data_IF_008028666489
#
_entry.id   IF_008028666489
#
_cell.length_a   1.000
_cell.length_b   1.000
_cell.length_c   1.000
_cell.angle_alpha   90.00
_cell.angle_beta   90.00
_cell.angle_gamma   90.00
#
_symmetry.space_group_name_H-M   'P 1'
#
loop_
_entity.id
_entity.type
_entity.pdbx_description
1 polymer ?
#
# COMPACT_ATOMS: atom_id res chain seq x y z
N UNK A 1 -21.06 27.38 18.04
CA UNK A 1 -21.19 26.66 17.12
C UNK A 1 -20.02 26.61 16.15
N UNK A 2 -19.42 25.57 15.61
CA UNK A 2 -18.04 25.51 14.88
C UNK A 2 -18.51 26.12 13.48
N UNK A 3 -17.93 27.05 12.86
CA UNK A 3 -18.18 27.76 11.49
C UNK A 3 -18.06 26.41 10.50
N UNK A 4 -18.38 26.13 9.41
CA UNK A 4 -18.18 24.72 8.23
C UNK A 4 -16.69 25.34 7.99
N UNK A 5 -15.74 25.96 7.66
CA UNK A 5 -14.88 26.40 7.52
C UNK A 5 -13.53 25.69 8.66
N UNK A 6 -14.23 25.91 10.00
CA UNK A 6 -13.51 25.51 11.23
C UNK A 6 -13.42 23.78 11.43
N UNK A 7 -15.17 23.42 11.77
CA UNK A 7 -15.17 21.92 11.20
C UNK A 7 -14.59 21.35 10.32
N UNK A 8 -14.25 21.59 8.73
CA UNK A 8 -13.09 21.23 7.76
C UNK A 8 -11.84 20.93 8.07
N UNK A 9 -11.64 22.40 8.75
CA UNK A 9 -9.76 22.55 9.50
C UNK A 9 -9.98 20.75 10.71
N UNK A 10 -10.81 20.89 11.44
CA UNK A 10 -10.72 19.94 12.81
C UNK A 10 -10.72 18.56 11.93
N UNK A 11 -11.64 18.39 11.05
CA UNK A 11 -11.72 17.12 9.87
C UNK A 11 -9.95 16.50 9.34
N UNK A 12 -9.98 18.01 8.65
CA UNK A 12 -8.63 17.40 8.02
C UNK A 12 -7.28 17.51 8.88
N UNK A 13 -7.20 18.10 10.12
CA UNK A 13 -6.10 17.77 11.64
C UNK A 13 -6.18 16.32 11.85
N UNK A 14 -7.93 16.08 11.97
CA UNK A 14 -7.71 14.30 12.21
C UNK A 14 -7.18 13.58 11.08
N UNK A 15 -7.84 13.78 10.16
CA UNK A 15 -7.42 13.06 8.84
C UNK A 15 -5.64 12.89 9.16
N UNK A 16 -4.92 14.35 8.90
CA UNK A 16 -3.72 14.34 9.04
C UNK A 16 -2.98 13.54 10.61
N UNK A 17 -3.66 13.43 11.49
CA UNK A 17 -2.93 12.61 12.95
C UNK A 17 -2.89 11.38 12.20
N UNK A 18 -4.09 10.71 11.80
CA UNK A 18 -4.74 9.55 11.48
C UNK A 18 -3.54 9.24 10.56
N UNK A 19 -3.13 9.93 9.65
CA UNK A 19 -1.83 9.45 8.34
C UNK A 19 -0.61 9.22 9.24
N UNK A 20 -0.35 9.98 10.33
CA UNK A 20 1.10 9.85 10.80
C UNK A 20 1.30 9.19 11.55
N UNK A 21 -0.10 8.29 12.13
CA UNK A 21 -0.06 7.27 12.90
C UNK A 21 -0.02 6.08 12.57
N UNK A 22 -0.43 6.21 10.74
CA UNK A 22 -0.11 4.89 10.35
C UNK A 22 1.27 4.98 9.70
N UNK A 23 1.81 6.05 9.51
CA UNK A 23 3.10 5.93 8.73
C UNK A 23 4.02 5.33 10.00
N UNK A 24 3.64 5.74 11.20
CA UNK A 24 4.47 5.64 12.64
C UNK A 24 4.42 3.71 12.47
N UNK A 25 3.27 3.56 12.67
CA UNK A 25 2.83 1.95 12.83
C UNK A 25 3.74 0.89 11.09
N UNK A 26 3.70 1.41 10.16
CA UNK A 26 4.24 1.48 9.49
C UNK A 26 6.09 1.33 9.62
N UNK A 27 6.25 1.79 10.02
CA UNK A 27 7.94 2.03 10.07
C UNK A 27 8.19 1.40 11.71
N UNK A 28 7.43 1.25 12.32
CA UNK A 28 7.41 0.55 14.17
C UNK A 28 7.76 -0.89 13.59
N UNK A 29 6.72 -1.37 12.58
CA UNK A 29 6.76 -2.78 12.54
C UNK A 29 8.30 -2.59 11.77
N UNK A 30 9.02 -3.94 11.84
CA UNK A 30 10.18 -4.00 10.80
C UNK A 30 9.45 -4.81 10.05
N UNK A 31 8.59 -4.64 9.07
CA UNK A 31 8.37 -4.73 7.78
C UNK A 31 9.32 -4.96 7.08
N UNK A 32 9.34 -6.49 7.13
CA UNK A 32 10.25 -7.01 6.17
C UNK A 32 9.86 -6.79 4.51
N UNK A 33 11.02 -6.15 3.47
CA UNK A 33 10.47 -5.60 2.22
C UNK A 33 9.20 -6.49 1.81
N UNK A 34 9.36 -7.83 2.20
CA UNK A 34 8.17 -8.60 1.65
C UNK A 34 6.89 -7.92 2.00
N UNK A 35 6.50 -7.87 3.29
CA UNK A 35 5.29 -7.58 3.78
C UNK A 35 4.68 -6.36 3.43
N UNK A 36 5.45 -5.46 3.28
CA UNK A 36 5.14 -4.20 2.09
C UNK A 36 4.39 -4.71 1.08
N UNK A 37 5.30 -5.05 -0.12
CA UNK A 37 4.80 -5.65 -0.91
C UNK A 37 4.08 -6.78 -1.54
N UNK A 38 3.60 -7.23 -0.24
CA UNK A 38 2.33 -8.55 0.10
C UNK A 38 1.71 -7.32 0.29
N UNK A 39 1.36 -6.87 1.26
CA UNK A 39 0.12 -5.22 1.62
C UNK A 39 -0.02 -4.80 -0.19
N UNK A 40 0.82 -4.38 -1.00
CA UNK A 40 0.38 -4.03 -2.08
C UNK A 40 -0.23 -5.08 -3.12
N UNK A 41 -0.09 -6.25 -3.09
CA UNK A 41 -0.62 -7.42 -4.00
C UNK A 41 -2.33 -7.44 -3.51
N UNK A 42 -2.27 -7.22 -2.10
CA UNK A 42 -3.19 -7.65 -1.09
C UNK A 42 -4.25 -6.23 -1.54
N UNK A 43 -3.66 -4.82 -1.24
CA UNK A 43 -4.34 -3.80 -1.83
C UNK A 43 -4.80 -3.69 -3.29
N UNK A 44 -4.04 -4.02 -3.94
CA UNK A 44 -4.82 -4.10 -5.46
C UNK A 44 -5.55 -4.99 -5.72
N UNK A 45 -5.75 -6.21 -5.00
CA UNK A 45 -6.61 -6.86 -4.91
C UNK A 45 -8.02 -6.55 -4.68
N UNK A 46 -8.11 -6.49 -3.31
CA UNK A 46 -9.47 -5.20 -2.68
C UNK A 46 -9.53 -3.80 -3.54
N UNK A 47 -8.98 -3.21 -4.00
CA UNK A 47 -9.41 -2.11 -4.95
C UNK A 47 -10.03 -2.83 -6.11
N UNK A 48 -9.56 -3.81 -6.86
CA UNK A 48 -10.11 -4.07 -7.88
C UNK A 48 -11.19 -5.30 -8.09
N UNK A 49 -11.65 -6.00 -6.54
CA UNK A 49 -12.41 -6.87 -6.32
C UNK A 49 -14.36 -6.30 -6.37
N UNK A 50 -14.77 -7.60 -7.02
CA UNK A 50 -16.21 -6.55 -7.55
C UNK A 50 -16.20 -5.65 -8.26
N UNK A 51 -15.19 -5.12 -8.73
CA UNK A 51 -15.20 -3.95 -10.35
C UNK A 51 -15.04 -4.30 -11.41
N UNK A 52 -14.10 -5.50 -11.29
CA UNK A 52 -13.52 -6.07 -12.61
C UNK A 52 -13.32 -7.45 -12.49
N UNK A 53 -13.60 -7.98 -13.74
CA UNK A 53 -13.24 -9.32 -13.67
C UNK A 53 -12.19 -10.11 -13.11
N UNK A 54 -12.78 -11.13 -12.48
CA UNK A 54 -11.81 -11.85 -11.74
C UNK A 54 -10.40 -11.71 -13.02
N UNK A 55 -10.74 -12.77 -14.27
CA UNK A 55 -9.43 -12.99 -14.58
C UNK A 55 -8.31 -11.29 -15.39
N UNK A 56 -9.18 -10.47 -15.15
CA UNK A 56 -8.12 -8.67 -15.18
C UNK A 56 -7.60 -8.63 -14.09
N UNK A 57 -7.89 -8.91 -12.52
CA UNK A 57 -7.49 -8.72 -11.54
C UNK A 57 -6.48 -9.52 -11.51
N UNK A 58 -6.65 -11.10 -12.06
CA UNK A 58 -5.39 -11.81 -11.85
C UNK A 58 -4.31 -11.21 -12.22
N UNK A 59 -4.25 -10.67 -13.85
CA UNK A 59 -3.52 -10.40 -14.58
C UNK A 59 -2.38 -9.01 -14.27
N UNK A 60 -3.44 -8.64 -13.53
CA UNK A 60 -2.98 -7.02 -13.10
C UNK A 60 -1.56 -7.04 -11.76
N UNK A 61 -2.12 -8.81 -11.14
CA UNK A 61 -1.49 -9.05 -9.92
C UNK A 61 -0.20 -9.56 -10.60
N UNK A 62 -0.36 -10.84 -11.44
CA UNK A 62 1.25 -11.07 -12.57
C UNK A 62 1.51 -10.52 -12.87
N UNK A 63 1.28 -9.14 -13.21
CA UNK A 63 1.87 -7.98 -14.67
C UNK A 63 2.94 -7.39 -12.83
N UNK A 64 2.44 -6.76 -11.64
CA UNK A 64 3.29 -6.89 -10.55
C UNK A 64 4.31 -8.12 -10.36
N UNK A 65 4.09 -9.17 -9.66
CA UNK A 65 4.73 -10.32 -9.79
C UNK A 65 6.12 -10.44 -10.88
N UNK A 66 5.94 -10.22 -12.29
CA UNK A 66 7.18 -10.33 -12.98
C UNK A 66 7.82 -9.00 -12.84
N UNK A 67 7.29 -8.36 -12.08
CA UNK A 67 8.65 -6.83 -12.07
C UNK A 67 9.24 -7.11 -10.59
N UNK A 68 8.33 -7.86 -9.76
CA UNK A 68 8.91 -7.93 -8.22
C UNK A 68 10.06 -8.92 -8.31
N UNK A 69 9.93 -10.09 -9.08
CA UNK A 69 11.14 -11.40 -9.08
C UNK A 69 12.19 -11.14 -9.32
N UNK A 70 11.98 -10.32 -11.00
CA UNK A 70 13.45 -9.81 -11.22
C UNK A 70 14.38 -8.89 -10.19
N UNK A 71 13.71 -8.11 -9.73
CA UNK A 71 14.06 -7.11 -8.44
C UNK A 71 14.76 -7.92 -7.16
N UNK A 72 14.17 -8.86 -6.77
CA UNK A 72 14.77 -9.62 -5.82
C UNK A 72 15.76 -10.51 -6.27
N UNK A 73 15.29 -11.39 -7.60
CA UNK A 73 16.82 -12.27 -8.00
C UNK A 73 17.99 -11.21 -8.18
N UNK A 74 18.02 -10.44 -9.03
CA UNK A 74 18.92 -9.44 -8.67
C UNK A 74 19.39 -8.50 -7.74
N UNK A 75 18.96 -8.76 -6.20
CA UNK A 75 19.89 -8.76 -5.00
C UNK A 75 20.43 -10.07 -4.53
N UNK A 76 20.10 -11.24 -5.01
CA UNK A 76 20.63 -12.46 -4.47
C UNK A 76 21.81 -12.53 -4.84
N UNK A 77 22.29 -11.79 -6.28
CA UNK A 77 23.70 -11.93 -6.25
C UNK A 77 24.54 -11.13 -5.79
N UNK A 78 25.56 -12.17 -4.89
CA UNK A 78 26.25 -11.21 -4.52
C UNK A 78 26.83 -10.41 -5.05
N UNK A 79 27.40 -9.52 -4.73
CA UNK A 79 28.30 -8.55 -5.77
C UNK A 79 29.68 -9.41 -5.86
N UNK A 80 30.24 -9.15 -7.77
CA UNK A 80 31.04 -9.98 -8.14
C UNK A 80 32.46 -9.18 -7.76
#
# INVERSE_FOLDING_TARGET
MATPTEQNFQDYKSAEKKALEIVTAMKSASAKKTDIELALLVAIFELHKGSLPPQTVGNIVQGHLKQIIPFYQSKQQPNG
#
